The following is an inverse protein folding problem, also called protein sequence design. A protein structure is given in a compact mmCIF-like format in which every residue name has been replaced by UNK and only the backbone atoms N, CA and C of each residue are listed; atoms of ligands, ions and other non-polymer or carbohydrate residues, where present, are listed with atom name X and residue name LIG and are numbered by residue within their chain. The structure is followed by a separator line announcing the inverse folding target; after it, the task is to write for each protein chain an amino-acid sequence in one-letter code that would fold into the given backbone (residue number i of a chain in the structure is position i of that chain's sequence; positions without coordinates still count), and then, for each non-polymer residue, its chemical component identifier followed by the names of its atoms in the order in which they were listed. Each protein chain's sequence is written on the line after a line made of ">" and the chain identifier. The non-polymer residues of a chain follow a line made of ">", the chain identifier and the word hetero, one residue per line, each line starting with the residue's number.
data_IF_682687076907
#
_entry.id   IF_682687076907
#
_cell.length_a   1.000
_cell.length_b   1.000
_cell.length_c   1.000
_cell.angle_alpha   90.00
_cell.angle_beta   90.00
_cell.angle_gamma   90.00
#
_symmetry.space_group_name_H-M   'P 1'
#
loop_
_entity.id
_entity.type
_entity.pdbx_description
1 polymer ?
#
# COMPACT_ATOMS: atom_id res chain seq x y z
N UNK A 1 20.94 4.98 -3.58
CA UNK A 1 19.86 5.11 -4.06
C UNK A 1 19.91 5.99 -5.00
N UNK A 2 19.50 5.24 -6.80
CA UNK A 2 19.44 6.41 -7.78
C UNK A 2 17.85 6.49 -8.05
N UNK A 3 17.26 7.40 -8.83
CA UNK A 3 15.76 7.33 -9.12
C UNK A 3 15.31 8.52 -8.92
N UNK A 4 14.14 8.48 -8.77
CA UNK A 4 13.02 9.95 -8.93
C UNK A 4 11.61 9.89 -8.68
N UNK A 5 10.77 10.61 -8.35
CA UNK A 5 9.31 10.55 -7.90
C UNK A 5 8.55 10.90 -8.91
N UNK A 6 7.90 10.05 -9.27
CA UNK A 6 6.20 10.42 -10.16
C UNK A 6 5.53 10.85 -9.20
N UNK A 7 5.05 12.09 -9.11
CA UNK A 7 4.01 13.05 -8.65
C UNK A 7 3.01 13.55 -9.11
N UNK A 8 1.96 13.84 -8.90
CA UNK A 8 0.25 14.45 -9.56
C UNK A 8 0.44 15.66 -9.13
N UNK A 9 -0.42 16.55 -10.04
CA UNK A 9 -1.36 17.61 -9.42
C UNK A 9 -2.27 17.47 -8.73
N UNK A 10 -3.09 16.30 -8.20
CA UNK A 10 -3.53 16.06 -7.84
C UNK A 10 -4.42 14.29 -7.88
N UNK A 11 -5.63 13.76 -7.40
CA UNK A 11 -5.74 12.61 -7.84
C UNK A 11 -6.29 12.24 -8.68
N UNK A 12 -6.23 11.22 -9.49
CA UNK A 12 -6.99 10.92 -10.90
C UNK A 12 -6.02 11.43 -11.89
N UNK A 13 -4.94 11.91 -11.67
CA UNK A 13 -4.20 12.91 -12.76
C UNK A 13 -3.39 11.66 -13.71
N UNK A 14 -3.30 9.87 -13.35
CA UNK A 14 -3.01 9.06 -13.72
C UNK A 14 -1.46 9.13 -13.94
N UNK A 15 -1.33 9.41 -12.21
CA UNK A 15 0.45 8.16 -11.88
C UNK A 15 0.24 7.24 -12.12
N UNK A 16 -0.78 6.27 -11.79
CA UNK A 16 -0.16 4.93 -11.55
C UNK A 16 -0.06 4.52 -12.93
N UNK A 17 -0.98 4.59 -13.63
CA UNK A 17 -0.95 4.37 -15.29
C UNK A 17 0.85 4.40 -15.78
N UNK A 18 0.94 5.91 -15.63
CA UNK A 18 2.67 6.23 -16.02
C UNK A 18 3.81 5.71 -14.91
N UNK A 19 3.77 5.47 -13.84
CA UNK A 19 4.37 4.52 -12.83
C UNK A 19 4.64 3.48 -13.63
N UNK A 20 3.13 2.59 -13.51
CA UNK A 20 3.62 1.40 -13.79
C UNK A 20 4.18 0.91 -15.08
N UNK A 21 3.47 1.90 -16.42
CA UNK A 21 3.90 1.66 -17.75
C UNK A 21 5.20 2.13 -17.97
N UNK A 22 6.20 3.00 -16.74
CA UNK A 22 7.78 3.43 -16.64
C UNK A 22 8.60 2.40 -16.46
N UNK A 23 7.92 1.53 -14.95
CA UNK A 23 8.50 0.36 -14.32
C UNK A 23 8.99 -0.70 -15.36
N UNK A 24 7.48 -1.36 -15.88
CA UNK A 24 7.95 -1.85 -17.00
C UNK A 24 8.49 -2.11 -18.27
N UNK A 25 8.83 -0.69 -18.54
CA UNK A 25 9.48 -0.50 -19.80
C UNK A 25 11.23 -0.37 -19.40
N UNK A 26 11.53 0.25 -18.65
CA UNK A 26 12.88 0.07 -17.83
C UNK A 26 13.12 -1.02 -17.19
N UNK A 27 12.17 -2.04 -17.22
CA UNK A 27 12.60 -3.33 -16.30
C UNK A 27 13.25 -4.14 -17.42
N UNK A 28 12.65 -3.96 -18.45
CA UNK A 28 13.16 -4.74 -19.74
C UNK A 28 15.32 -4.80 -19.96
N UNK A 29 15.57 -3.95 -19.24
CA UNK A 29 17.10 -3.14 -19.78
C UNK A 29 17.60 -3.67 -18.14
N UNK A 30 17.21 -2.79 -17.69
CA UNK A 30 17.69 -2.71 -15.51
C UNK A 30 17.04 -2.92 -14.54
N UNK A 31 17.39 -3.34 -13.91
CA UNK A 31 16.66 -3.77 -12.32
C UNK A 31 15.96 -2.55 -11.90
N UNK A 32 14.75 -2.53 -11.59
CA UNK A 32 13.65 -1.21 -11.43
C UNK A 32 13.55 -1.97 -10.01
N UNK A 33 13.70 -0.33 -9.11
CA UNK A 33 13.12 -0.64 -7.45
C UNK A 33 11.95 0.03 -7.64
N UNK A 34 10.57 -0.80 -7.46
CA UNK A 34 9.62 0.33 -7.23
C UNK A 34 8.98 0.73 -5.52
N UNK A 35 8.83 2.01 -5.68
CA UNK A 35 7.99 2.36 -4.21
C UNK A 35 6.75 3.00 -4.28
N UNK A 36 6.09 3.23 -3.14
CA UNK A 36 4.58 3.73 -3.26
C UNK A 36 5.07 4.90 -1.73
N UNK A 37 4.64 5.84 -1.84
CA UNK A 37 4.07 6.57 -0.79
C UNK A 37 2.68 6.31 -0.29
N UNK A 38 2.81 6.60 0.83
CA UNK A 38 1.26 6.38 1.73
C UNK A 38 0.95 4.56 1.78
N UNK A 39 0.06 4.38 2.69
CA UNK A 39 -0.46 3.37 2.59
C UNK A 39 -1.10 2.54 1.75
N UNK A 40 -1.18 2.33 0.57
CA UNK A 40 -1.96 1.88 -0.88
C UNK A 40 -0.82 0.29 -0.72
N UNK A 41 -1.69 -0.74 -0.89
CA UNK A 41 -1.38 -1.94 -1.33
C UNK A 41 -2.01 -2.31 -2.76
N UNK A 42 -2.53 -1.92 -3.84
CA UNK A 42 -2.85 -1.88 -4.95
C UNK A 42 -1.80 -1.72 -5.71
N UNK A 43 -1.19 -0.65 -6.10
CA UNK A 43 0.08 0.47 -6.47
C UNK A 43 1.10 -0.13 -6.58
N UNK A 44 1.40 -1.00 -5.09
CA UNK A 44 2.83 -2.30 -5.53
C UNK A 44 2.33 -3.46 -5.53
N UNK A 45 1.25 -3.41 -6.13
CA UNK A 45 1.11 -4.71 -6.77
C UNK A 45 1.11 -4.80 -8.24
N UNK A 46 0.82 -3.24 -8.47
CA UNK A 46 1.12 -3.42 -10.36
C UNK A 46 2.87 -3.12 -10.68
N UNK A 47 3.49 -2.60 -9.35
CA UNK A 47 5.06 -2.26 -9.58
C UNK A 47 5.57 -3.08 -9.75
N UNK A 48 4.81 -4.57 -8.92
CA UNK A 48 5.59 -5.70 -8.87
C UNK A 48 5.49 -6.73 -10.04
N UNK A 49 4.49 -6.41 -10.15
CA UNK A 49 3.59 -6.99 -11.88
C UNK A 49 4.68 -6.86 -12.81
N UNK A 50 5.36 -5.30 -13.22
CA UNK A 50 5.96 -4.43 -14.08
C UNK A 50 7.23 -5.04 -13.83
N UNK A 51 7.91 -4.91 -12.67
CA UNK A 51 9.35 -4.75 -12.51
C UNK A 51 9.65 -6.57 -11.51
N UNK A 52 8.93 -7.61 -11.63
CA UNK A 52 9.11 -8.12 -11.12
C UNK A 52 9.88 -8.29 -9.53
N UNK A 53 9.99 -7.27 -8.85
CA UNK A 53 10.71 -7.02 -7.48
C UNK A 53 9.15 -6.61 -6.74
N UNK A 54 9.17 -6.91 -5.39
CA UNK A 54 8.37 -6.38 -4.31
C UNK A 54 8.73 -5.21 -4.38
N UNK A 55 7.76 -4.21 -4.47
CA UNK A 55 7.16 -2.37 -3.89
C UNK A 55 7.30 -2.52 -2.52
N UNK A 56 7.55 -1.11 -1.96
CA UNK A 56 7.70 -0.77 -0.66
C UNK A 56 7.01 0.13 -0.17
N UNK A 57 6.28 -0.14 0.66
CA UNK A 57 5.56 1.94 1.38
C UNK A 57 6.35 2.79 1.74
N UNK A 58 6.75 4.35 1.46
CA UNK A 58 7.67 5.10 2.30
C UNK A 58 6.30 6.08 2.47
N UNK A 59 6.46 5.89 4.22
CA UNK A 59 5.03 6.48 4.75
C UNK A 59 5.68 7.06 5.60
N UNK A 60 5.76 8.84 6.14
CA UNK A 60 6.28 9.27 7.33
C UNK A 60 5.61 9.13 7.92
N UNK A 61 4.15 9.33 8.05
CA UNK A 61 2.79 9.40 9.26
C UNK A 61 3.21 7.72 10.28
N UNK A 62 3.52 6.63 9.41
CA UNK A 62 3.40 5.89 9.70
C UNK A 62 4.50 4.77 10.62
N UNK A 63 5.48 5.55 9.55
CA UNK A 63 7.13 5.26 10.41
C UNK A 63 8.11 6.26 10.24
N UNK A 64 9.02 6.72 11.34
CA UNK A 64 9.67 7.35 11.65
C UNK A 64 10.88 7.99 10.17
N UNK A 65 11.01 9.28 10.08
CA UNK A 65 11.71 9.37 8.64
C UNK A 65 12.58 8.76 8.67
N UNK A 66 13.75 8.67 9.37
CA UNK A 66 14.82 8.10 9.29
C UNK A 66 14.72 6.39 9.38
N UNK A 67 13.81 5.83 9.64
CA UNK A 67 13.24 4.28 8.99
C UNK A 67 12.77 4.48 7.22
N UNK A 68 12.17 5.58 7.16
CA UNK A 68 11.54 5.47 5.98
C UNK A 68 12.77 5.64 4.87
N UNK A 69 13.64 6.37 4.81
CA UNK A 69 14.97 6.97 4.35
C UNK A 69 15.66 5.37 4.20
N UNK A 70 16.05 4.94 5.93
CA UNK A 70 16.51 3.39 5.88
C UNK A 70 16.32 2.71 5.05
N UNK A 71 15.19 2.32 4.64
CA UNK A 71 14.04 1.14 4.18
C UNK A 71 14.33 1.37 2.52
N UNK A 72 14.40 2.67 2.14
CA UNK A 72 14.55 2.80 1.02
C UNK A 72 15.87 2.83 0.39
N UNK A 73 17.09 3.55 0.91
CA UNK A 73 18.41 2.75 0.56
C UNK A 73 18.60 1.14 0.47
N UNK A 74 18.02 0.62 2.07
CA UNK A 74 18.55 -1.10 2.10
C UNK A 74 17.72 -1.70 0.47
N UNK A 75 16.30 -1.54 0.35
CA UNK A 75 15.82 -2.07 -0.72
C UNK A 75 16.09 -1.78 -1.83
N UNK A 76 17.01 -1.00 -2.12
CA UNK A 76 17.34 -0.14 -3.68
C UNK A 76 19.07 -0.58 -3.84
N UNK A 77 19.52 -2.01 -2.47
CA UNK A 77 20.73 -1.46 -2.83
C UNK A 77 21.36 -2.70 -4.07
N UNK A 78 19.97 -3.78 -4.70
CA UNK A 78 20.50 -4.35 -5.81
C UNK A 78 19.90 -3.99 -7.26
N UNK A 79 19.50 -2.58 -7.10
CA UNK A 79 18.91 -2.12 -8.36
C UNK A 79 19.69 -1.05 -8.73
N UNK A 80 19.24 -0.86 -10.05
CA UNK A 80 20.00 0.04 -11.41
C UNK A 80 19.18 1.86 -10.78
N UNK A 81 18.06 1.39 -10.91
CA UNK A 81 17.15 2.86 -10.71
C UNK A 81 15.67 2.83 -9.92
N UNK A 82 15.77 3.54 -9.26
CA UNK A 82 14.57 3.68 -8.09
C UNK A 82 13.69 4.44 -8.34
N UNK A 83 11.95 4.02 -8.85
CA UNK A 83 10.95 4.89 -8.83
C UNK A 83 10.25 4.75 -7.76
N UNK A 84 9.95 6.42 -7.50
CA UNK A 84 8.86 6.15 -6.07
C UNK A 84 7.65 6.80 -7.04
N UNK A 85 6.40 6.04 -6.46
CA UNK A 85 5.02 6.92 -6.72
C UNK A 85 4.46 7.68 -5.87
N UNK A 86 3.88 8.63 -6.34
CA UNK A 86 3.24 9.50 -4.81
C UNK A 86 2.18 9.22 -4.44
N UNK A 87 1.18 10.23 -3.49
CA UNK A 87 -0.04 9.53 -3.17
C UNK A 87 -0.53 10.67 -3.63
N UNK A 88 -1.96 10.68 -4.08
CA UNK A 88 -2.71 11.87 -4.28
C UNK A 88 -2.15 13.08 -5.31
N UNK A 89 -1.82 14.03 -4.33
CA UNK A 89 -1.37 15.54 -4.95
C UNK A 89 0.04 14.88 -4.58
N UNK A 90 0.88 16.42 -4.82
CA UNK A 90 2.90 16.56 -4.78
C UNK A 90 2.75 16.87 -3.31
N UNK A 91 1.66 17.69 -2.82
CA UNK A 91 1.71 18.54 -1.59
C UNK A 91 0.74 18.09 -0.66
N UNK A 92 -0.40 17.06 -0.49
CA UNK A 92 -1.36 16.43 0.05
C UNK A 92 -0.73 15.35 0.80
N UNK A 93 -0.49 15.77 2.38
CA UNK A 93 -0.19 15.54 3.87
C UNK A 93 -1.14 14.86 4.21
N UNK A 94 -0.70 14.42 5.80
CA UNK A 94 -1.88 13.76 6.48
C UNK A 94 -2.65 14.77 7.27
N UNK A 95 -2.24 15.56 6.73
CA UNK A 95 -3.46 17.17 7.54
C UNK A 95 -3.50 18.12 6.44
N UNK A 96 -4.16 19.43 6.43
CA UNK A 96 -4.14 20.43 5.64
C UNK A 96 -3.35 21.49 5.76
N UNK A 97 -2.14 21.30 6.98
CA UNK A 97 -1.03 21.92 7.23
C UNK A 97 0.28 22.09 7.40
N UNK A 98 0.35 20.67 7.14
CA UNK A 98 1.96 20.35 7.08
C UNK A 98 1.96 19.26 6.37
N UNK A 99 3.13 18.77 5.90
CA UNK A 99 4.11 17.94 5.24
C UNK A 99 3.46 16.60 5.48
N UNK A 100 3.86 16.01 6.51
CA UNK A 100 3.56 14.61 7.11
C UNK A 100 3.23 13.74 6.08
N UNK A 101 3.46 12.85 5.81
CA UNK A 101 3.18 11.59 5.25
C UNK A 101 2.63 12.21 3.11
N UNK A 102 3.64 12.97 2.72
CA UNK A 102 3.66 14.07 2.05
C UNK A 102 4.17 13.15 1.20
N UNK A 103 3.98 13.24 -0.33
CA UNK A 103 4.92 12.64 -1.81
C UNK A 103 6.28 14.28 -1.51
N UNK A 104 6.47 14.97 -1.47
CA UNK A 104 7.12 16.29 -1.23
C UNK A 104 8.03 16.16 -0.37
N UNK A 105 7.46 15.56 1.10
CA UNK A 105 8.48 15.13 2.37
C UNK A 105 9.00 13.76 2.30
N UNK A 106 8.58 12.70 1.12
CA UNK A 106 9.24 11.81 0.98
C UNK A 106 10.68 12.43 -0.39
N UNK A 107 10.21 12.81 -1.30
CA UNK A 107 11.07 13.25 -2.30
C UNK A 107 11.97 14.33 -1.45
N UNK A 108 12.06 14.98 -0.92
CA UNK A 108 13.00 15.95 0.03
C UNK A 108 13.66 14.64 0.82
N UNK A 109 13.23 13.99 1.67
CA UNK A 109 13.79 13.10 2.93
C UNK A 109 14.96 11.97 1.32
N UNK A 110 14.50 11.53 0.65
CA UNK A 110 15.19 11.34 -0.09
C UNK A 110 16.15 11.57 -1.07
N UNK A 111 16.50 13.19 -1.02
CA UNK A 111 17.20 13.91 -2.14
C UNK A 111 16.51 13.64 -4.00
N UNK A 112 15.28 13.20 -3.68
CA UNK A 112 14.90 12.54 -4.69
C UNK A 112 13.83 13.75 -6.12
N UNK A 113 14.69 13.81 -7.69
CA UNK A 113 13.93 15.00 -8.08
C UNK A 113 12.50 14.69 -8.51
N UNK A 114 11.21 15.22 -8.31
CA UNK A 114 10.09 14.89 -9.11
C UNK A 114 9.78 15.34 -10.77
N UNK A 115 8.99 14.42 -10.80
CA UNK A 115 8.46 14.43 -12.12
C UNK A 115 6.97 14.96 -11.84
N UNK A 116 6.65 15.88 -12.28
CA UNK A 116 5.08 16.00 -12.11
C UNK A 116 4.65 15.87 -13.14
N UNK A 117 2.99 14.91 -13.11
CA UNK A 117 2.04 14.60 -13.85
C UNK A 117 1.08 15.31 -13.89
N UNK A 118 0.46 16.11 -14.70
CA UNK A 118 0.03 16.95 -15.07
C UNK A 118 -1.11 16.77 -16.06
N UNK A 119 -2.92 16.41 -15.56
CA UNK A 119 -3.58 16.34 -16.50
C UNK A 119 -4.13 17.38 -17.11
N UNK A 120 -3.64 17.44 -18.71
CA UNK A 120 -3.93 18.66 -19.49
C UNK A 120 -5.13 18.61 -20.17
N UNK A 121 -5.74 18.22 -19.60
CA UNK A 121 -7.40 17.84 -20.20
C UNK A 121 -7.83 19.26 -20.81
N UNK A 122 -8.19 20.13 -21.51
CA UNK A 122 -8.70 21.03 -21.74
C UNK A 122 -7.73 22.15 -21.04
N UNK A 123 -6.40 22.28 -20.89
CA UNK A 123 -5.68 22.91 -20.56
C UNK A 123 -4.63 23.78 -21.71
N UNK A 124 -4.26 24.81 -21.75
CA UNK A 124 -3.00 25.19 -22.74
C UNK A 124 -2.04 26.25 -21.38
N UNK A 125 -2.39 27.91 -21.62
CA UNK A 125 -1.50 28.59 -20.92
C UNK A 125 -1.67 28.06 -19.54
N UNK A 126 -3.11 27.73 -19.14
CA UNK A 126 -2.94 27.36 -17.69
C UNK A 126 -1.97 26.54 -17.35
N UNK A 127 -1.60 25.50 -17.98
CA UNK A 127 -0.47 24.26 -17.56
C UNK A 127 0.24 25.00 -17.05
N UNK A 128 0.84 25.85 -17.62
CA UNK A 128 2.36 26.84 -17.33
C UNK A 128 2.05 27.92 -16.05
N UNK A 129 0.82 27.74 -15.79
CA UNK A 129 0.90 28.66 -14.20
C UNK A 129 0.67 27.83 -13.50
N UNK A 130 -0.08 26.23 -13.85
CA UNK A 130 -0.08 25.37 -12.72
C UNK A 130 1.49 24.92 -12.53
N UNK A 131 2.04 24.43 -13.36
CA UNK A 131 3.78 23.98 -13.05
C UNK A 131 4.61 25.00 -12.16
N UNK A 132 4.17 26.62 -12.49
CA UNK A 132 4.69 27.56 -11.76
C UNK A 132 4.15 27.19 -10.49
N UNK A 133 2.95 27.39 -9.96
CA UNK A 133 2.60 27.48 -8.44
C UNK A 133 3.07 26.38 -7.76
N UNK A 134 3.09 24.67 -8.55
CA UNK A 134 3.44 23.86 -7.69
C UNK A 134 5.53 23.90 -7.40
N UNK A 135 6.07 24.61 -8.64
CA UNK A 135 7.40 25.06 -8.42
C UNK A 135 7.46 26.09 -7.13
N UNK A 136 6.75 26.93 -7.43
CA UNK A 136 6.77 28.20 -5.96
C UNK A 136 6.27 27.67 -5.00
N UNK A 137 5.60 26.98 -4.90
CA UNK A 137 4.69 26.72 -3.13
C UNK A 137 5.95 26.18 -2.14
N UNK A 138 7.05 25.19 -2.68
CA UNK A 138 8.11 24.87 -2.20
C UNK A 138 9.45 24.35 -2.84
N UNK A 139 10.33 25.39 -1.94
CA UNK A 139 11.90 25.57 -3.25
C UNK A 139 12.60 24.46 -2.90
N UNK A 140 12.46 23.28 -2.31
CA UNK A 140 12.96 22.85 -1.52
C UNK A 140 12.84 21.47 -2.48
N UNK A 141 11.69 21.37 -3.05
CA UNK A 141 11.24 19.96 -3.63
C UNK A 141 11.97 20.78 -5.05
N UNK A 142 12.46 19.31 -5.61
CA UNK A 142 13.41 19.70 -7.20
C UNK A 142 12.34 19.12 -8.26
N UNK A 143 11.31 19.98 -8.82
CA UNK A 143 10.32 19.71 -9.65
C UNK A 143 11.16 19.57 -10.81
N UNK A 144 11.88 17.94 -11.30
CA UNK A 144 12.92 18.56 -12.46
C UNK A 144 12.32 17.80 -13.70
N UNK A 145 10.93 18.33 -13.37
CA UNK A 145 9.99 17.90 -15.12
C UNK A 145 8.91 17.71 -15.06
N UNK A 146 8.10 17.42 -16.72
CA UNK A 146 6.40 17.04 -16.18
C UNK A 146 6.54 16.26 -17.04
N UNK A 147 5.21 15.23 -16.98
CA UNK A 147 5.04 14.56 -18.43
C UNK A 147 3.17 15.15 -18.22
N UNK A 148 2.82 15.41 -19.39
CA UNK A 148 1.66 16.21 -20.18
C UNK A 148 0.87 15.00 -20.10
N UNK A 149 -0.19 14.69 -19.49
CA UNK A 149 -1.21 13.81 -19.20
C UNK A 149 -2.65 13.94 -20.39
N UNK A 150 -3.39 13.04 -20.82
CA UNK A 150 -4.93 13.66 -21.48
C UNK A 150 -4.71 14.47 -22.81
N UNK A 151 -3.33 14.51 -23.26
CA UNK A 151 -2.98 15.70 -24.43
C UNK A 151 -4.13 15.39 -25.72
N UNK A 152 -5.17 16.01 -25.92
CA UNK A 152 -5.72 15.93 -27.48
C UNK A 152 -5.30 16.76 -28.71
N UNK A 153 -4.33 15.56 -29.65
CA UNK A 153 -3.73 15.54 -31.00
C UNK A 153 -2.74 16.94 -30.80
N UNK A 154 -1.98 16.96 -32.30
CA UNK A 154 -1.06 17.84 -32.52
C UNK A 154 -0.99 19.36 -31.97
N UNK A 155 -2.36 19.92 -32.41
CA UNK A 155 -2.18 20.67 -32.20
C UNK A 155 -3.00 21.63 -30.79
N UNK A 156 -3.16 21.03 -29.87
CA UNK A 156 -3.55 20.83 -28.32
C UNK A 156 -1.67 20.70 -27.45
N UNK A 157 -1.16 20.12 -28.07
CA UNK A 157 0.01 19.52 -27.36
C UNK A 157 1.24 20.66 -28.23
N UNK A 158 1.41 21.17 -29.26
CA UNK A 158 1.97 22.64 -29.77
C UNK A 158 1.38 23.31 -28.93
N UNK A 159 0.64 23.71 -28.60
CA UNK A 159 -0.05 24.93 -27.66
C UNK A 159 0.92 24.92 -26.07
N UNK A 160 0.73 23.95 -25.67
CA UNK A 160 0.86 23.11 -24.84
C UNK A 160 2.34 23.86 -24.46
N UNK A 161 3.16 22.72 -25.44
CA UNK A 161 4.36 23.27 -25.45
C UNK A 161 4.89 24.47 -25.23
N UNK A 162 4.45 25.41 -26.15
CA UNK A 162 4.78 26.73 -26.58
C UNK A 162 4.34 27.23 -25.48
N UNK A 163 3.17 27.21 -24.34
CA UNK A 163 2.92 28.02 -22.98
C UNK A 163 4.03 27.40 -22.30
N UNK A 164 4.35 26.14 -22.13
CA UNK A 164 5.50 25.47 -20.54
C UNK A 164 6.78 26.56 -21.44
N UNK A 165 6.99 26.34 -22.69
CA UNK A 165 8.65 26.55 -22.62
C UNK A 165 8.96 28.13 -22.09
N UNK A 166 7.89 28.61 -22.14
CA UNK A 166 7.72 30.30 -22.44
C UNK A 166 7.80 31.03 -21.26
N UNK A 167 6.99 30.15 -19.94
CA UNK A 167 6.60 30.70 -19.28
C UNK A 167 7.13 29.59 -17.88
N UNK A 168 8.05 29.10 -18.49
CA UNK A 168 8.82 28.08 -17.08
C UNK A 168 9.78 27.63 -17.85
N UNK A 169 10.64 27.35 -16.47
CA UNK A 169 12.21 26.83 -17.08
C UNK A 169 12.24 25.10 -16.88
N UNK A 170 10.96 24.64 -16.67
CA UNK A 170 10.52 23.03 -16.44
C UNK A 170 10.48 22.34 -17.56
N UNK A 171 11.77 21.35 -17.48
CA UNK A 171 11.65 20.16 -18.81
C UNK A 171 9.78 19.44 -19.12
N UNK A 172 9.89 19.27 -19.89
CA UNK A 172 8.81 18.61 -20.63
C UNK A 172 9.52 17.59 -21.02
N UNK A 173 9.39 16.25 -20.02
CA UNK A 173 9.96 15.01 -20.00
C UNK A 173 8.97 13.87 -21.16
N UNK A 174 7.65 14.44 -21.25
CA UNK A 174 6.75 13.10 -21.70
C UNK A 174 5.46 13.67 -22.51
N UNK A 175 4.77 13.44 -23.05
CA UNK A 175 3.51 13.75 -23.46
C UNK A 175 2.80 12.19 -23.36
N UNK A 176 1.50 11.93 -22.87
CA UNK A 176 0.59 11.11 -22.85
C UNK A 176 -0.63 11.45 -23.33
N UNK A 177 -0.94 11.16 -24.61
CA UNK A 177 -2.19 11.36 -25.73
C UNK A 177 -3.47 10.55 -25.08
N UNK A 178 -4.28 10.78 -25.46
CA UNK A 178 -5.55 10.75 -24.70
C UNK A 178 -6.06 9.51 -25.34
N UNK A 179 -6.04 8.02 -24.16
CA UNK A 179 -6.15 7.10 -24.96
C UNK A 179 -7.26 6.02 -23.96
N UNK A 180 -8.69 5.88 -24.35
CA UNK A 180 -10.22 5.12 -23.56
C UNK A 180 -9.11 4.16 -22.75
N UNK A 181 -7.95 3.11 -23.56
CA UNK A 181 -8.30 1.99 -23.98
C UNK A 181 -7.16 1.69 -22.43
N UNK A 182 -6.05 2.57 -21.98
CA UNK A 182 -4.85 2.80 -21.58
C UNK A 182 -5.43 2.48 -19.83
N UNK A 183 -6.67 2.60 -19.60
CA UNK A 183 -6.63 2.86 -18.15
C UNK A 183 -6.34 1.84 -17.44
N UNK A 184 -5.62 1.62 -16.42
CA UNK A 184 -5.60 0.69 -14.96
C UNK A 184 -6.74 0.52 -14.16
N UNK A 185 -7.84 -0.48 -14.49
CA UNK A 185 -9.02 -0.21 -13.14
C UNK A 185 -8.79 -0.24 -11.98
N UNK A 186 -9.03 0.53 -11.31
CA UNK A 186 -8.77 1.07 -9.88
C UNK A 186 -9.44 0.22 -8.85
N UNK A 187 -9.96 -0.55 -9.01
CA UNK A 187 -10.95 -1.77 -7.95
C UNK A 187 -11.18 -3.08 -8.78
N UNK A 188 -11.04 -3.61 -7.29
CA UNK A 188 -11.52 -5.17 -7.19
C UNK A 188 -10.14 -6.31 -7.99
N UNK A 189 -9.06 -5.15 -7.47
CA UNK A 189 -8.10 -6.45 -8.51
C UNK A 189 -7.54 -7.36 -7.41
N UNK A 190 -7.64 -9.08 -6.93
CA UNK A 190 -7.28 -10.23 -7.11
C UNK A 190 -6.00 -10.18 -7.55
N UNK A 191 -5.10 -11.02 -6.49
CA UNK A 191 -3.36 -11.32 -6.80
C UNK A 191 -3.37 -12.16 -8.61
N UNK A 192 -4.48 -12.86 -8.76
CA UNK A 192 -4.35 -13.36 -10.09
C UNK A 192 -4.17 -12.08 -11.16
N UNK A 193 -4.86 -11.28 -11.09
CA UNK A 193 -5.15 -10.49 -11.64
C UNK A 193 -4.76 -9.40 -11.72
N UNK A 194 -3.50 -8.91 -11.16
CA UNK A 194 -2.21 -8.05 -10.97
C UNK A 194 -1.52 -9.11 -10.74
N UNK A 195 -0.84 -10.30 -10.26
CA UNK A 195 0.62 -11.03 -10.45
C UNK A 195 1.28 -10.83 -11.66
N UNK A 196 0.88 -10.95 -12.69
CA UNK A 196 1.74 -10.28 -14.12
C UNK A 196 0.83 -9.01 -14.68
N UNK A 197 1.81 -8.11 -15.18
CA UNK A 197 0.74 -7.67 -16.46
C UNK A 197 0.38 -8.60 -17.53
N UNK A 198 -0.61 -8.09 -18.13
CA UNK A 198 -1.05 -9.05 -19.24
C UNK A 198 -0.38 -8.49 -20.13
N UNK A 199 -0.22 -10.16 -21.40
CA UNK A 199 0.55 -8.45 -22.78
C UNK A 199 -0.32 -7.50 -23.14
N UNK A 200 -1.26 -7.75 -23.37
CA UNK A 200 -2.53 -6.49 -23.67
C UNK A 200 -2.33 -5.11 -22.82
N UNK A 201 -2.16 -5.16 -21.38
CA UNK A 201 -1.91 -4.33 -20.54
C UNK A 201 -0.75 -3.76 -20.87
N UNK A 202 0.65 -4.16 -21.04
CA UNK A 202 1.45 -4.38 -21.13
C UNK A 202 1.95 -3.30 -22.64
N UNK A 203 1.62 -4.52 -23.50
CA UNK A 203 1.38 -3.30 -24.82
C UNK A 203 0.68 -1.72 -24.69
N UNK A 204 -0.21 -1.51 -24.27
CA UNK A 204 -1.28 -0.49 -24.15
C UNK A 204 -0.28 0.14 -22.99
N UNK A 205 0.29 -0.14 -22.31
CA UNK A 205 1.49 0.89 -21.20
C UNK A 205 2.37 1.47 -22.12
N UNK A 206 3.06 0.41 -23.06
CA UNK A 206 4.03 0.82 -24.06
C UNK A 206 3.83 2.01 -24.94
N UNK A 207 2.50 1.62 -25.62
CA UNK A 207 1.90 2.43 -26.92
C UNK A 207 1.63 4.01 -25.81
N UNK A 208 1.16 3.91 -24.96
CA UNK A 208 0.71 4.59 -24.19
C UNK A 208 2.09 6.14 -23.65
N UNK A 209 2.94 5.34 -23.64
CA UNK A 209 3.91 6.59 -23.08
C UNK A 209 5.18 6.13 -24.08
N UNK A 210 5.59 5.98 -25.54
CA UNK A 210 6.21 5.93 -26.74
C UNK A 210 6.20 7.80 -27.04
N UNK A 211 5.98 8.36 -26.77
CA UNK A 211 6.50 10.09 -26.54
C UNK A 211 7.30 10.39 -25.49
N UNK A 212 7.41 9.85 -24.38
CA UNK A 212 8.59 9.65 -23.00
C UNK A 212 9.46 9.70 -23.08
N UNK A 213 10.45 11.08 -23.19
CA UNK A 213 11.81 10.92 -23.24
C UNK A 213 12.94 10.17 -22.22
N UNK A 214 12.90 8.44 -21.93
CA UNK A 214 13.39 7.83 -21.62
C UNK A 214 15.00 8.27 -21.26
N UNK A 215 15.75 8.62 -22.01
CA UNK A 215 17.30 9.02 -21.44
C UNK A 215 17.00 10.07 -20.51
N UNK A 216 16.37 11.06 -20.91
CA UNK A 216 16.37 12.56 -20.22
C UNK A 216 15.61 12.16 -18.48
N UNK A 217 14.61 11.29 -18.39
CA UNK A 217 14.31 10.83 -17.15
C UNK A 217 15.37 10.07 -16.41
N UNK A 218 16.55 9.14 -17.16
CA UNK A 218 17.43 8.57 -16.12
C UNK A 218 18.54 9.85 -16.00
N UNK A 219 18.79 10.88 -16.73
CA UNK A 219 19.47 11.95 -16.70
C UNK A 219 19.25 13.23 -15.77
N UNK A 220 18.06 12.97 -15.35
CA UNK A 220 17.70 13.49 -14.12
C UNK A 220 17.86 12.71 -12.73
N UNK A 221 17.95 11.13 -12.99
CA UNK A 221 17.72 10.52 -12.11
C UNK A 221 19.02 10.59 -10.89
N UNK A 222 18.65 11.06 -9.96
CA UNK A 222 19.97 11.58 -8.88
C UNK A 222 19.48 10.66 -7.61
N UNK A 223 20.13 10.66 -6.60
CA UNK A 223 19.53 10.31 -5.37
C UNK A 223 21.22 10.25 -4.17
N UNK A 224 21.31 9.53 -3.49
CA UNK A 224 22.14 9.29 -2.43
C UNK A 224 22.90 8.22 -2.41
N UNK A 225 24.10 8.09 -2.64
CA UNK A 225 25.24 6.86 -2.74
C UNK A 225 25.08 6.50 -1.14
N UNK A 226 24.57 6.89 0.15
CA UNK A 226 24.05 6.27 0.96
C UNK A 226 23.78 4.49 1.23
N UNK A 227 23.83 3.90 2.12
CA UNK A 227 23.79 2.30 2.42
C UNK A 227 22.71 2.60 3.26
N UNK A 228 21.89 1.68 3.40
CA UNK A 228 20.96 1.28 3.81
C UNK A 228 21.33 -0.02 4.83
N UNK A 229 20.55 -0.04 6.21
CA UNK A 229 21.08 -1.15 6.20
C UNK A 229 19.67 -1.81 7.11
N UNK A 230 19.53 -3.04 7.67
CA UNK A 230 18.38 -4.08 7.53
C UNK A 230 18.00 -3.40 8.48
N UNK A 231 16.87 -3.16 8.37
CA UNK A 231 15.75 -2.45 9.09
C UNK A 231 14.98 -3.49 9.81
N UNK A 232 15.34 -4.57 10.08
CA UNK A 232 14.69 -5.74 10.39
C UNK A 232 15.73 -6.02 11.85
N UNK A 233 15.10 -6.43 12.75
CA UNK A 233 15.79 -7.42 13.92
C UNK A 233 16.15 -8.88 13.70
N UNK A 234 17.37 -9.25 13.68
CA UNK A 234 17.54 -10.68 13.75
C UNK A 234 17.46 -10.86 14.81
N UNK A 235 16.73 -12.60 15.25
CA UNK A 235 16.27 -13.30 15.83
C UNK A 235 16.34 -14.89 15.21
N UNK A 236 16.39 -15.58 15.99
CA UNK A 236 15.73 -16.93 15.31
C UNK A 236 14.94 -17.97 16.91
N UNK A 237 14.03 -17.50 16.46
CA UNK A 237 12.86 -17.70 17.37
C UNK A 237 12.15 -19.46 16.99
N UNK A 238 12.50 -19.93 16.03
CA UNK A 238 12.26 -21.14 15.62
C UNK A 238 10.82 -21.52 15.14
N UNK A 239 9.73 -19.92 15.33
CA UNK A 239 8.41 -20.32 15.17
C UNK A 239 7.94 -20.24 13.46
N UNK A 240 6.61 -20.88 13.35
CA UNK A 240 6.05 -21.02 12.27
C UNK A 240 4.98 -20.44 12.04
N UNK A 241 4.42 -19.27 10.90
CA UNK A 241 3.64 -18.79 10.57
C UNK A 241 3.10 -19.02 8.76
N UNK A 242 1.74 -19.03 9.60
CA UNK A 242 0.71 -19.56 8.16
C UNK A 242 0.22 -18.52 7.98
N UNK A 243 0.48 -17.71 6.58
CA UNK A 243 0.21 -16.79 6.39
C UNK A 243 -0.88 -16.88 4.96
N UNK A 244 -2.05 -16.41 4.82
CA UNK A 244 -3.28 -17.02 3.80
C UNK A 244 -3.05 -16.01 2.40
N UNK A 245 -2.65 -16.54 1.46
CA UNK A 245 -1.67 -15.47 -0.12
C UNK A 245 -2.67 -15.77 -1.14
N UNK A 246 -4.09 -14.93 -1.48
CA UNK A 246 -4.67 -15.19 -2.48
C UNK A 246 -5.62 -14.05 -2.81
N UNK A 247 -6.48 -14.28 -3.80
CA UNK A 247 -7.70 -13.08 -3.72
C UNK A 247 -8.44 -12.50 -3.03
N UNK A 248 -8.54 -13.26 -1.42
CA UNK A 248 -8.97 -12.93 -0.81
C UNK A 248 -8.56 -12.36 0.40
N UNK A 249 -7.18 -12.69 0.09
CA UNK A 249 -5.87 -12.22 1.46
C UNK A 249 -4.70 -11.56 1.01
N UNK A 250 -4.60 -10.45 0.16
CA UNK A 250 -3.96 -10.01 -0.24
C UNK A 250 -3.27 -8.58 -0.05
N UNK A 251 -3.88 -8.36 0.89
CA UNK A 251 -3.07 -6.89 1.27
C UNK A 251 -2.11 -7.24 2.58
N UNK A 252 -0.84 -7.56 2.84
CA UNK A 252 0.06 -7.25 3.33
C UNK A 252 1.48 -6.42 3.35
N UNK A 253 2.16 -5.82 4.35
CA UNK A 253 3.23 -5.09 4.23
C UNK A 253 4.16 -5.79 3.94
N UNK A 254 4.88 -5.88 2.80
CA UNK A 254 6.23 -7.02 2.74
C UNK A 254 6.92 -7.14 3.96
N UNK A 255 7.03 -5.69 4.58
CA UNK A 255 7.97 -5.55 5.39
C UNK A 255 7.50 -6.07 7.22
N UNK A 256 5.94 -6.39 7.10
CA UNK A 256 5.54 -7.37 8.28
C UNK A 256 6.03 -8.69 7.88
N UNK A 257 6.13 -9.43 6.33
CA UNK A 257 6.66 -10.54 6.38
C UNK A 257 8.02 -10.80 6.78
N UNK A 258 8.79 -9.38 5.98
CA UNK A 258 10.39 -9.87 6.36
C UNK A 258 11.08 -9.55 7.30
N UNK A 259 9.80 -9.24 8.49
CA UNK A 259 10.03 -8.76 9.91
C UNK A 259 10.13 -10.07 10.55
N UNK A 260 8.89 -11.07 10.63
CA UNK A 260 8.93 -12.27 10.66
C UNK A 260 9.72 -13.33 10.44
N UNK A 261 10.76 -13.48 8.81
CA UNK A 261 11.42 -13.96 8.57
C UNK A 261 12.60 -13.66 8.98
N UNK A 262 12.66 -12.35 9.05
CA UNK A 262 14.14 -11.53 10.10
C UNK A 262 14.23 -12.50 11.27
N UNK A 263 12.83 -12.40 12.30
CA UNK A 263 12.90 -12.84 13.65
C UNK A 263 13.21 -14.60 13.55
N UNK A 264 13.38 -15.10 12.52
CA UNK A 264 13.81 -17.05 12.44
C UNK A 264 12.30 -17.36 12.70
N UNK A 265 11.13 -16.76 11.96
CA UNK A 265 9.93 -17.33 11.38
C UNK A 265 10.04 -17.93 10.03
N UNK A 266 9.42 -19.42 10.10
CA UNK A 266 9.29 -20.04 8.87
C UNK A 266 7.71 -19.54 8.30
N UNK A 267 7.59 -19.11 7.21
CA UNK A 267 6.32 -18.64 6.80
C UNK A 267 5.68 -19.68 5.71
N UNK A 268 4.66 -20.08 5.84
CA UNK A 268 3.94 -21.35 5.12
C UNK A 268 2.98 -20.39 4.15
N UNK A 269 2.85 -19.78 3.42
CA UNK A 269 1.89 -19.83 2.28
C UNK A 269 0.92 -20.71 1.98
N UNK A 270 -0.31 -20.58 2.00
CA UNK A 270 -1.98 -21.46 1.89
C UNK A 270 -2.88 -20.79 1.01
N UNK A 271 -3.66 -21.45 0.22
CA UNK A 271 -4.54 -20.46 -0.34
C UNK A 271 -6.14 -21.19 0.23
N UNK A 272 -6.91 -20.44 0.83
CA UNK A 272 -8.16 -20.77 0.92
C UNK A 272 -8.58 -21.03 0.42
N UNK A 273 -9.08 -20.17 -0.84
CA UNK A 273 -9.81 -20.02 -2.19
C UNK A 273 -9.31 -21.20 -2.37
N UNK A 274 -8.39 -21.82 -2.76
CA UNK A 274 -8.30 -23.32 -3.29
C UNK A 274 -8.49 -24.25 -2.64
N UNK A 275 -8.91 -24.44 -1.41
CA UNK A 275 -9.56 -25.36 -0.60
C UNK A 275 -7.95 -26.04 0.20
N UNK A 276 -6.86 -24.94 0.22
CA UNK A 276 -5.58 -25.52 1.20
C UNK A 276 -6.31 -25.43 2.42
N UNK A 277 -5.82 -26.47 3.23
CA UNK A 277 -6.44 -26.95 4.51
C UNK A 277 -5.33 -25.50 5.29
N UNK A 278 -5.96 -25.37 6.34
CA UNK A 278 -4.77 -24.91 7.07
C UNK A 278 -3.39 -25.41 7.79
N UNK A 279 -2.26 -24.58 7.48
CA UNK A 279 -1.28 -25.42 7.95
C UNK A 279 -0.99 -25.31 9.53
N UNK A 280 -0.62 -26.59 9.89
CA UNK A 280 0.02 -26.62 11.34
C UNK A 280 1.25 -25.08 11.67
N UNK A 281 0.88 -24.15 12.56
CA UNK A 281 1.94 -23.17 12.52
C UNK A 281 1.26 -22.87 14.38
N UNK A 282 2.15 -22.18 14.71
CA UNK A 282 2.39 -21.16 15.87
C UNK A 282 2.21 -19.81 15.68
N UNK A 283 1.74 -19.15 14.60
CA UNK A 283 1.29 -17.85 14.31
C UNK A 283 0.41 -17.87 13.18
N UNK A 284 -0.80 -17.30 12.98
CA UNK A 284 -1.75 -16.94 11.78
C UNK A 284 -2.06 -16.04 11.54
N UNK A 285 -1.46 -15.86 10.38
CA UNK A 285 -1.60 -14.33 10.18
C UNK A 285 -2.15 -13.66 8.62
N UNK A 286 -3.68 -13.30 9.18
CA UNK A 286 -4.63 -12.77 8.13
C UNK A 286 -4.45 -11.45 7.90
N UNK A 287 -4.29 -10.86 6.55
CA UNK A 287 -4.01 -9.72 6.04
C UNK A 287 -5.23 -9.22 5.77
N UNK A 288 -4.80 -8.28 5.22
CA UNK A 288 -7.04 -8.00 4.59
C UNK A 288 -6.84 -8.18 3.09
N UNK A 289 -8.18 -8.17 2.49
CA UNK A 289 -8.08 -8.28 0.36
C UNK A 289 -9.67 -7.68 0.59
N UNK A 290 -10.16 -9.14 -0.40
CA UNK A 290 -11.44 -8.50 -0.30
C UNK A 290 -12.38 -10.41 0.02
N UNK A 291 -12.29 -10.99 1.14
CA UNK A 291 -12.88 -11.66 1.61
C UNK A 291 -14.58 -12.07 1.43
N UNK A 292 -15.01 -10.58 0.90
CA UNK A 292 -16.45 -10.27 0.83
C UNK A 292 -17.34 -11.11 -0.49
N UNK A 293 -15.95 -10.70 -1.46
CA UNK A 293 -16.11 -10.99 -2.86
C UNK A 293 -15.60 -12.71 -3.24
N UNK A 294 -15.26 -13.47 -1.77
CA UNK A 294 -15.31 -15.01 -1.96
C UNK A 294 -16.27 -15.67 -0.59
N UNK A 295 -16.90 -15.39 -0.27
CA UNK A 295 -17.26 -15.85 1.08
C UNK A 295 -17.76 -17.04 0.54
N UNK A 296 -18.60 -17.55 -0.15
CA UNK A 296 -19.34 -18.81 -0.54
C UNK A 296 -18.10 -20.01 -0.56
N UNK A 297 -17.01 -19.30 -1.26
CA UNK A 297 -15.58 -20.67 -1.18
C UNK A 297 -14.92 -20.58 -0.11
N UNK A 298 -14.95 -19.16 1.14
CA UNK A 298 -14.38 -19.48 2.36
C UNK A 298 -15.41 -20.36 3.07
N UNK A 299 -16.24 -20.13 2.78
CA UNK A 299 -17.42 -20.72 4.00
C UNK A 299 -17.51 -21.98 3.41
N UNK A 300 -17.33 -22.34 2.64
CA UNK A 300 -17.21 -23.54 1.84
C UNK A 300 -16.02 -24.69 2.98
N UNK A 301 -14.82 -24.29 2.93
CA UNK A 301 -13.58 -24.62 3.55
C UNK A 301 -13.56 -24.63 5.04
N UNK A 302 -14.88 -25.56 5.34
CA UNK A 302 -14.60 -25.88 6.94
C UNK A 302 -13.63 -25.88 7.70
N UNK A 303 -12.49 -26.59 7.12
CA UNK A 303 -11.36 -27.35 8.24
C UNK A 303 -10.47 -25.95 8.16
N UNK A 304 -10.51 -25.01 7.26
CA UNK A 304 -9.86 -23.50 7.50
C UNK A 304 -9.92 -22.57 8.60
N UNK A 305 -11.64 -22.54 8.44
CA UNK A 305 -12.13 -21.84 9.70
C UNK A 305 -12.73 -22.07 11.26
N UNK A 306 -12.50 -23.88 11.12
CA UNK A 306 -12.26 -24.38 12.20
C UNK A 306 -11.30 -24.52 12.59
N UNK A 307 -10.29 -24.66 11.84
CA UNK A 307 -8.90 -24.81 12.18
C UNK A 307 -8.48 -22.94 12.88
N UNK A 308 -8.91 -21.76 12.32
CA UNK A 308 -8.47 -20.96 13.22
C UNK A 308 -9.22 -20.42 14.44
N UNK A 309 -10.33 -21.17 14.27
CA UNK A 309 -11.04 -21.33 16.23
C UNK A 309 -10.39 -22.12 16.96
N UNK A 310 -9.87 -23.31 15.99
CA UNK A 310 -9.33 -24.03 17.74
C UNK A 310 -8.11 -23.96 17.83
N UNK A 311 -6.88 -23.18 16.40
CA UNK A 311 -5.71 -22.32 16.95
C UNK A 311 -6.02 -21.30 17.93
N UNK A 312 -6.93 -20.84 17.96
CA UNK A 312 -7.11 -19.60 18.66
C UNK A 312 -7.82 -20.27 20.37
N UNK A 313 -8.30 -21.13 20.56
CA UNK A 313 -8.75 -21.65 21.52
C UNK A 313 -7.74 -22.42 22.10
N UNK A 314 -6.56 -23.17 21.62
CA UNK A 314 -5.31 -23.62 22.15
C UNK A 314 -4.56 -22.25 22.70
N UNK A 315 -4.52 -21.02 22.25
CA UNK A 315 -3.79 -19.93 21.92
C UNK A 315 -2.51 -19.54 22.12
N UNK A 316 -2.60 -20.15 20.66
CA UNK A 316 -1.72 -19.74 19.50
C UNK A 316 -2.51 -18.27 18.69
N UNK A 317 -1.36 -17.52 18.58
CA UNK A 317 -1.64 -16.41 17.44
C UNK A 317 -1.88 -16.19 16.53
N UNK A 318 -3.08 -15.27 16.70
CA UNK A 318 -4.15 -15.42 15.45
C UNK A 318 -3.95 -13.80 15.42
N UNK A 319 -4.11 -13.61 13.80
CA UNK A 319 -3.75 -11.99 13.84
C UNK A 319 -4.57 -11.93 12.45
N UNK A 320 -5.64 -10.85 12.72
CA UNK A 320 -6.18 -10.54 11.66
C UNK A 320 -6.95 -9.08 11.48
N UNK A 321 -6.71 -8.65 10.39
CA UNK A 321 -6.50 -7.07 9.94
C UNK A 321 -7.50 -7.01 8.80
N UNK A 322 -8.47 -6.06 9.03
CA UNK A 322 -9.89 -5.78 7.99
C UNK A 322 -10.20 -6.87 7.62
N UNK A 323 -9.68 -6.99 6.58
CA UNK A 323 -10.66 -8.66 6.02
C UNK A 323 -10.46 -9.89 7.21
N UNK A 324 -9.09 -10.00 6.91
CA UNK A 324 -8.69 -10.95 7.94
C UNK A 324 -9.69 -10.73 9.21
N UNK A 325 -9.69 -9.99 9.38
CA UNK A 325 -10.65 -9.69 11.23
C UNK A 325 -11.91 -9.88 10.64
N UNK A 326 -12.67 -9.81 9.74
CA UNK A 326 -13.84 -10.17 9.22
C UNK A 326 -14.26 -11.88 9.11
N UNK A 327 -12.93 -12.70 8.42
CA UNK A 327 -13.30 -13.88 8.50
C UNK A 327 -12.86 -14.76 10.00
N UNK A 328 -12.43 -14.00 10.69
CA UNK A 328 -12.30 -14.34 12.43
C UNK A 328 -13.52 -13.96 13.34
N UNK A 329 -14.47 -13.26 12.65
CA UNK A 329 -16.20 -12.98 12.94
C UNK A 329 -16.90 -14.41 13.32
N UNK A 330 -17.84 -14.43 13.98
CA UNK A 330 -19.08 -15.56 14.38
C UNK A 330 -19.78 -15.61 12.49
N UNK A 331 -20.00 -14.05 12.14
CA UNK A 331 -20.69 -14.30 10.39
C UNK A 331 -20.01 -13.07 9.80
N UNK A 332 -20.29 -13.10 8.79
CA UNK A 332 -20.06 -12.35 7.92
C UNK A 332 -21.81 -11.65 6.97
N UNK A 333 -22.03 -10.83 7.02
CA UNK A 333 -23.31 -10.49 5.96
C UNK A 333 -22.99 -9.73 5.11
N UNK A 334 -23.51 -10.25 3.64
CA UNK A 334 -23.00 -9.86 2.48
C UNK A 334 -23.99 -8.38 2.11
N UNK A 335 -23.64 -7.52 1.03
CA UNK A 335 -24.22 -6.64 0.56
C UNK A 335 -25.91 -6.89 -0.06
N UNK A 336 -25.97 -8.34 -0.09
CA UNK A 336 -27.40 -8.67 -0.41
C UNK A 336 -28.05 -9.18 0.93
N UNK A 337 -27.81 -9.10 2.08
CA UNK A 337 -28.01 -9.40 3.26
C UNK A 337 -27.87 -10.95 3.65
N UNK A 338 -27.37 -11.55 2.70
CA UNK A 338 -26.74 -12.88 3.32
C UNK A 338 -26.01 -13.27 3.97
N UNK A 339 -25.78 -13.70 5.35
CA UNK A 339 -25.47 -14.06 6.25
C UNK A 339 -24.54 -15.43 5.73
N UNK A 340 -23.18 -15.27 6.46
CA UNK A 340 -22.10 -16.48 6.02
C UNK A 340 -21.07 -16.59 7.43
N UNK A 341 -21.21 -18.10 7.86
CA UNK A 341 -20.75 -18.12 8.75
C UNK A 341 -18.88 -17.90 8.68
N UNK A 342 -18.59 -17.44 9.77
CA UNK A 342 -17.20 -17.19 9.91
C UNK A 342 -16.27 -17.83 10.76
N UNK A 343 -15.09 -17.95 11.27
CA UNK A 343 -14.63 -18.69 12.07
C UNK A 343 -14.79 -18.96 13.60
N UNK A 344 -15.26 -17.74 13.84
CA UNK A 344 -16.15 -17.35 15.40
C UNK A 344 -15.09 -17.63 16.19
N UNK A 345 -14.02 -16.88 16.15
CA UNK A 345 -12.90 -16.57 17.41
C UNK A 345 -13.53 -15.52 17.79
N UNK A 346 -14.28 -14.38 16.94
CA UNK A 346 -14.21 -13.09 17.59
C UNK A 346 -16.20 -13.28 17.79
N UNK A 347 -16.62 -13.12 18.51
CA UNK A 347 -18.35 -12.91 18.90
C UNK A 347 -18.80 -11.65 18.38
N UNK A 348 -18.50 -11.39 17.12
CA UNK A 348 -18.93 -10.30 16.10
C UNK A 348 -19.46 -10.59 15.31
N UNK A 349 -20.32 -9.68 14.34
CA UNK A 349 -21.32 -9.69 13.54
C UNK A 349 -20.49 -8.67 12.69
N UNK A 350 -19.83 -9.17 10.84
CA UNK A 350 -19.72 -8.00 10.13
C UNK A 350 -20.48 -7.59 8.89
N UNK A 351 -20.73 -6.39 8.55
CA UNK A 351 -21.88 -6.31 7.60
C UNK A 351 -21.42 -5.48 6.92
N UNK A 352 -21.73 -5.39 5.27
CA UNK A 352 -21.41 -5.00 4.39
C UNK A 352 -22.25 -3.91 3.78
N UNK A 353 -23.15 -4.08 4.07
CA UNK A 353 -24.13 -2.66 4.34
C UNK A 353 -24.19 -1.81 4.97
N UNK A 354 -23.60 -0.51 4.91
CA UNK A 354 -23.47 0.49 5.87
C UNK A 354 -22.84 1.53 5.18
N UNK A 355 -21.91 1.87 5.53
CA UNK A 355 -20.93 3.57 6.05
C UNK A 355 -19.99 3.04 5.25
N UNK A 356 -19.44 3.29 4.42
CA UNK A 356 -17.74 3.02 3.56
C UNK A 356 -16.81 4.62 4.69
N UNK A 357 -15.90 3.70 5.42
CA UNK A 357 -14.90 4.18 5.42
C UNK A 357 -13.74 4.42 4.70
N UNK A 358 -13.24 6.16 4.00
CA UNK A 358 -12.31 6.25 3.42
C UNK A 358 -11.31 6.32 4.14
N UNK A 359 -10.11 6.41 3.00
CA UNK A 359 -8.78 5.32 3.46
C UNK A 359 -8.35 6.52 4.81
N UNK A 360 -7.97 6.48 5.79
CA UNK A 360 -8.05 7.40 6.93
C UNK A 360 -6.46 6.74 7.90
N UNK A 361 -5.40 7.94 8.17
CA UNK A 361 -4.58 7.35 9.00
C UNK A 361 -5.22 7.10 10.41
N UNK A 362 -4.06 6.07 11.55
CA UNK A 362 -5.12 6.08 12.91
C UNK A 362 -3.62 5.53 13.35
N UNK A 363 -4.10 6.23 14.68
CA UNK A 363 -3.19 6.58 15.49
C UNK A 363 -4.00 5.58 16.83
N UNK A 364 -3.50 4.50 17.33
CA UNK A 364 -4.01 3.31 18.50
C UNK A 364 -2.67 3.48 19.56
N UNK A 365 -3.66 3.55 20.93
CA UNK A 365 -2.52 2.70 21.85
C UNK A 365 -2.59 1.59 22.84
N UNK A 366 -1.96 0.75 22.74
CA UNK A 366 -2.43 -0.41 23.61
C UNK A 366 -2.59 -0.35 24.81
N UNK A 367 -3.96 -1.13 25.07
CA UNK A 367 -3.98 -1.26 26.86
C UNK A 367 -3.78 -2.71 27.39
N UNK A 368 -3.88 -2.85 28.23
CA UNK A 368 -3.22 -4.00 29.64
C UNK A 368 -4.08 -5.47 28.69
N UNK A 369 -5.08 -5.06 27.98
CA UNK A 369 -5.93 -6.35 26.85
C UNK A 369 -5.14 -6.51 26.09
N UNK A 370 -4.44 -6.11 25.54
CA UNK A 370 -3.73 -6.43 23.97
C UNK A 370 -2.56 -7.14 24.25
N UNK A 371 -2.52 -8.35 23.37
CA UNK A 371 -1.60 -9.96 23.51
C UNK A 371 -0.62 -9.30 23.06
N UNK A 372 -0.14 -8.36 22.17
CA UNK A 372 0.94 -8.16 21.26
C UNK A 372 1.88 -6.91 20.92
N UNK A 373 1.21 -6.02 21.30
CA UNK A 373 1.49 -4.77 21.25
C UNK A 373 1.63 -3.70 22.73
N UNK A 374 2.96 -3.31 23.15
CA UNK A 374 2.75 -2.49 24.29
C UNK A 374 2.98 -0.73 23.87
N UNK A 375 3.55 -0.86 22.54
CA UNK A 375 3.97 0.82 21.72
C UNK A 375 3.14 0.92 21.20
N UNK A 376 2.19 2.21 21.33
CA UNK A 376 1.93 3.11 20.30
C UNK A 376 1.76 2.85 19.26
N UNK A 377 0.85 2.03 18.07
CA UNK A 377 0.91 1.77 16.64
C UNK A 377 0.35 2.93 16.07
N UNK A 378 0.92 3.11 14.78
CA UNK A 378 0.82 4.19 14.21
C UNK A 378 0.45 2.98 12.54
N UNK A 379 -0.80 3.56 11.86
CA UNK A 379 -1.07 2.41 10.71
C UNK A 379 -2.47 2.95 10.06
N UNK A 380 -3.07 2.08 9.17
CA UNK A 380 -4.33 3.35 8.40
C UNK A 380 -4.99 2.33 8.51
N UNK A 381 -6.51 2.73 8.53
CA UNK A 381 -7.81 2.01 8.10
C UNK A 381 -8.35 2.54 6.85
N UNK A 382 -8.82 1.28 6.18
CA UNK A 382 -10.02 1.79 4.64
C UNK A 382 -10.40 0.05 4.89
N UNK A 383 -12.42 0.28 5.15
CA UNK A 383 -13.01 -0.96 4.93
C UNK A 383 -14.43 -0.15 4.36
N UNK A 384 -15.15 -1.16 3.91
CA UNK A 384 -16.44 -1.39 3.06
C UNK A 384 -17.63 -1.37 4.20
N UNK A 385 -16.90 -2.27 5.36
CA UNK A 385 -17.55 -2.90 6.30
C UNK A 385 -17.92 -2.23 7.60
N UNK A 386 -18.73 -3.05 8.85
CA UNK A 386 -19.36 -2.82 9.90
C UNK A 386 -18.94 -3.65 10.92
N UNK A 387 -18.25 -3.81 11.87
CA UNK A 387 -18.41 -4.88 12.88
C UNK A 387 -19.32 -4.87 13.79
N UNK A 388 -20.01 -5.73 14.19
CA UNK A 388 -20.84 -5.48 15.40
C UNK A 388 -20.58 -5.91 16.60
N UNK A 389 -20.09 -5.90 17.45
CA UNK A 389 -19.20 -6.85 18.61
C UNK A 389 -20.06 -6.77 19.35
N UNK A 390 -20.36 -8.46 20.14
CA UNK A 390 -20.92 -8.78 21.52
C UNK A 390 -20.40 -7.92 22.73
N UNK A 391 -21.65 -7.95 23.69
CA UNK A 391 -20.95 -6.85 24.90
C UNK A 391 -19.66 -6.73 25.71
N UNK A 392 -19.01 -8.30 25.36
CA UNK A 392 -18.46 -9.46 26.36
C UNK A 392 -17.23 -9.14 25.46
N UNK A 393 -17.01 -8.57 24.35
CA UNK A 393 -15.57 -8.08 23.65
C UNK A 393 -14.98 -7.48 24.37
N UNK A 394 -13.30 -7.69 24.11
CA UNK A 394 -13.05 -7.19 24.52
C UNK A 394 -11.51 -6.35 23.96
N UNK A 395 -11.53 -4.85 23.66
CA UNK A 395 -10.74 -4.01 22.86
C UNK A 395 -9.56 -4.37 23.59
N UNK A 396 -8.15 -4.33 22.49
CA UNK A 396 -6.48 -4.16 22.70
C UNK A 396 -6.50 -2.32 22.91
N UNK A 397 -6.89 -2.16 21.62
CA UNK A 397 -6.18 -0.42 21.45
C UNK A 397 -7.54 0.56 21.92
N UNK A 398 -6.93 1.80 22.29
CA UNK A 398 -8.26 2.97 22.43
C UNK A 398 -7.35 3.91 20.69
N UNK A 399 -8.26 3.96 20.12
CA UNK A 399 -8.16 5.33 18.93
C UNK A 399 -8.08 6.33 19.25
N UNK A 400 -6.66 7.00 19.23
CA UNK A 400 -6.83 8.50 19.28
C UNK A 400 -7.07 9.03 18.22
N UNK A 401 -6.60 8.59 17.14
CA UNK A 401 -7.17 9.14 15.64
C UNK A 401 -7.39 7.82 14.40
N UNK A 402 -8.37 8.00 14.09
CA UNK A 402 -9.20 6.99 13.02
C UNK A 402 -10.59 6.78 14.22
N UNK A 403 -10.87 5.91 13.24
CA UNK A 403 -12.45 5.57 13.76
C UNK A 403 -12.57 4.30 14.68
N UNK A 404 -11.39 3.06 13.74
CA UNK A 404 -11.81 1.85 14.85
C UNK A 404 -12.76 1.15 14.15
N UNK A 405 -13.27 -0.04 15.34
CA UNK A 405 -14.44 -0.63 15.71
C UNK A 405 -15.75 -0.17 15.69
N UNK A 406 -15.63 0.35 17.65
CA UNK A 406 -16.46 1.17 17.60
C UNK A 406 -16.11 1.85 18.79
N UNK A 407 -17.08 2.99 19.03
CA UNK A 407 -16.43 4.16 20.23
C UNK A 407 -14.89 4.35 20.39
N UNK A 408 -14.11 4.34 19.45
CA UNK A 408 -12.85 5.33 19.20
C UNK A 408 -12.16 3.69 20.31
N UNK A 409 -12.50 2.10 19.74
CA UNK A 409 -12.46 0.62 20.17
C UNK A 409 -11.71 0.43 19.06
N UNK A 410 -10.31 -0.17 18.74
CA UNK A 410 -10.03 -1.41 18.29
C UNK A 410 -9.14 -2.65 18.18
N UNK A 411 -9.34 -3.62 17.80
CA UNK A 411 -8.25 -4.69 18.32
C UNK A 411 -8.90 -5.59 19.09
N UNK A 412 -10.04 -6.41 18.23
CA UNK A 412 -10.57 -7.09 19.18
C UNK A 412 -9.88 -8.39 19.60
N UNK A 413 -9.84 -8.80 21.27
CA UNK A 413 -9.26 -9.71 21.70
C UNK A 413 -10.02 -11.14 22.31
N UNK A 414 -9.26 -11.80 21.88
CA UNK A 414 -9.57 -13.52 22.48
C UNK A 414 -8.35 -14.04 22.41
N UNK A 415 -7.86 -14.67 24.31
CA UNK A 415 -6.15 -15.07 23.98
C UNK A 415 -5.28 -14.21 23.46
N UNK A 416 -4.47 -14.92 22.60
CA UNK A 416 -3.56 -14.26 22.13
C UNK A 416 -4.17 -14.01 20.93
N UNK A 417 -5.63 -13.78 20.06
CA UNK A 417 -5.62 -13.43 19.39
C UNK A 417 -6.05 -12.27 18.97
N UNK A 418 -5.81 -11.09 17.88
CA UNK A 418 -5.86 -9.80 17.81
C UNK A 418 -6.71 -9.48 15.89
N UNK A 419 -8.06 -9.31 16.39
CA UNK A 419 -8.24 -8.20 15.13
C UNK A 419 -9.29 -7.24 15.01
N UNK A 420 -8.19 -6.19 13.95
CA UNK A 420 -8.14 -4.83 13.88
C UNK A 420 -8.65 -4.61 12.42
N UNK A 421 -9.47 -3.47 12.44
CA UNK A 421 -9.27 -2.70 11.14
C UNK A 421 -8.14 -1.67 10.86
N UNK A 422 -7.84 -1.70 11.79
CA UNK A 422 -6.32 -1.12 11.70
C UNK A 422 -5.19 -2.14 10.21
N UNK A 423 -4.37 -1.61 9.23
CA UNK A 423 -3.28 -2.15 8.95
C UNK A 423 -2.31 -1.79 9.62
N UNK A 424 -1.70 -2.40 10.22
CA UNK A 424 -0.41 -2.28 10.64
C UNK A 424 0.89 -2.23 10.28
N UNK A 425 1.73 -1.55 10.48
CA UNK A 425 3.22 -1.91 9.82
C UNK A 425 4.92 -2.12 11.00
N UNK A 426 5.03 -3.13 10.58
CA UNK A 426 6.10 -3.99 11.27
C UNK A 426 7.17 -2.90 11.71
N UNK A 427 7.78 -1.65 10.85
CA UNK A 427 8.78 -0.59 10.85
C UNK A 427 7.90 0.75 11.57
N UNK A 428 6.60 0.85 12.30
CA UNK A 428 6.09 1.84 12.84
C UNK A 428 6.32 1.56 14.50
N UNK A 429 6.14 -0.10 14.85
CA UNK A 429 6.56 -0.26 16.50
C UNK A 429 8.29 -0.60 16.35
N UNK A 430 8.78 -0.42 17.32
CA UNK A 430 10.18 -0.79 17.33
C UNK A 430 10.61 -2.28 17.27
N UNK A 431 9.57 -2.97 18.08
CA UNK A 431 10.13 -4.56 18.01
C UNK A 431 8.87 -5.60 18.33
N UNK A 432 7.69 -5.33 17.62
CA UNK A 432 6.41 -5.79 17.74
C UNK A 432 6.69 -7.68 17.30
N UNK A 433 7.56 -8.15 17.03
CA UNK A 433 8.15 -9.86 17.23
C UNK A 433 8.89 -9.76 18.64
N UNK A 434 9.24 -9.25 19.49
CA UNK A 434 9.69 -9.19 20.93
C UNK A 434 8.54 -10.21 21.54
N UNK A 435 7.47 -9.09 21.49
CA UNK A 435 6.14 -9.57 22.18
C UNK A 435 5.46 -10.92 21.78
N UNK A 436 5.47 -11.04 20.43
CA UNK A 436 5.34 -12.69 20.40
C UNK A 436 6.47 -13.63 20.87
N UNK A 437 7.69 -13.54 21.13
CA UNK A 437 8.34 -14.19 21.63
C UNK A 437 8.58 -14.22 22.85
N UNK A 438 7.23 -13.57 23.83
CA UNK A 438 7.27 -13.26 24.87
C UNK A 438 5.94 -14.64 25.27
N UNK A 439 5.25 -14.49 24.56
CA UNK A 439 3.85 -15.66 24.25
C UNK A 439 4.04 -17.39 24.49
#
# INVERSE_FOLDING_TARGET
>A
MRGFVIAGTGSGVGKTSVTTGLMHILSKKMKVQGYKVGPDFIDPMYHKAATGRYSRNLDTFIMPRDTVRNLALYTSKDSDISIVEGVRGLYEGSTGLGEEGSTAEVAKLLGLPVVLVVNARSLTRSAAAIIQGFKAFDKDVNIAGVILNQVYGEQHERKLREAITQNTDVKILGIVKRTPEAKIKERYLGLDTVANLSKETASNLENMLCDIDLEALQEISNGSNDEGVCPYVQRDLGLKAAVPMDDAYCFYYRENIECMMASGVEIKYFSPLKGDALPDADIYYLGGGYPELYLDSITENKDFLQGLKNASDEGKIVIGECGGMMTLCSSIIDEERKEYKGAGVFNAKTDMVGIRHGPSYMIAHPNSDNPLFKDTVRGHEFHYSHVTPNKDIKFGFEVARGDGIINKNDGMVYKNSLGTYMHQHSLSVTDWMQRISEL
#
